data_IF_172623257074
#
_entry.id   IF_172623257074
#
_cell.length_a   1.000
_cell.length_b   1.000
_cell.length_c   1.000
_cell.angle_alpha   90.00
_cell.angle_beta   90.00
_cell.angle_gamma   90.00
#
_symmetry.space_group_name_H-M   'P 1'
#
loop_
_entity.id
_entity.type
_entity.pdbx_description
1 polymer ?
#
# COMPACT_ATOMS: atom_id res chain seq x y z
N UNK A 1 27.67 -3.95 19.97
CA UNK A 1 26.59 -4.35 20.67
C UNK A 1 25.63 -4.71 20.22
N UNK A 2 24.98 -5.34 21.22
CA UNK A 2 24.00 -6.77 20.36
C UNK A 2 22.37 -5.30 19.57
N UNK A 3 22.11 -5.16 18.13
CA UNK A 3 21.44 -5.19 17.82
C UNK A 3 19.86 -5.60 18.40
N UNK A 4 19.20 -4.96 18.96
CA UNK A 4 17.96 -5.09 19.33
C UNK A 4 16.88 -4.95 18.20
N UNK A 5 17.02 -6.31 17.00
CA UNK A 5 16.21 -6.18 16.15
C UNK A 5 14.49 -6.54 16.65
N UNK A 6 13.65 -5.42 16.55
CA UNK A 6 12.39 -5.59 17.33
C UNK A 6 11.83 -6.61 16.20
N UNK A 7 11.69 -7.67 16.13
CA UNK A 7 10.63 -8.93 14.86
C UNK A 7 10.28 -8.32 14.20
N UNK A 8 10.40 -7.83 12.97
CA UNK A 8 9.36 -7.07 12.61
C UNK A 8 8.95 -8.03 12.12
N UNK A 9 7.15 -7.36 12.62
CA UNK A 9 5.87 -8.05 12.57
C UNK A 9 5.27 -8.90 10.95
N UNK A 10 5.76 -7.97 9.85
CA UNK A 10 5.21 -7.98 8.60
C UNK A 10 5.69 -9.53 8.05
N UNK A 11 4.43 -10.27 8.20
CA UNK A 11 4.56 -11.65 7.92
C UNK A 11 4.87 -12.09 6.78
N UNK A 12 5.11 -11.00 5.85
CA UNK A 12 5.28 -11.29 4.39
C UNK A 12 6.41 -11.23 3.78
N UNK A 13 7.24 -10.77 4.91
CA UNK A 13 9.07 -10.14 4.60
C UNK A 13 9.15 -9.42 3.97
N UNK A 14 10.36 -8.66 4.31
CA UNK A 14 10.53 -7.50 3.79
C UNK A 14 12.41 -7.74 2.41
N UNK A 15 12.46 -8.92 2.46
CA UNK A 15 13.35 -9.27 1.43
C UNK A 15 13.27 -9.31 0.00
N UNK A 16 14.24 -9.30 -0.90
CA UNK A 16 14.28 -9.41 -2.20
C UNK A 16 12.80 -10.21 -3.14
N UNK A 17 12.47 -11.24 -2.18
CA UNK A 17 11.37 -12.09 -2.48
C UNK A 17 10.30 -11.47 -2.28
N UNK A 18 9.99 -10.75 -1.23
CA UNK A 18 9.29 -9.66 -0.80
C UNK A 18 8.55 -8.70 -1.79
N UNK A 19 9.81 -7.95 -2.45
CA UNK A 19 10.29 -7.03 -2.83
C UNK A 19 9.72 -7.55 -4.42
N UNK A 20 9.78 -8.15 -5.33
CA UNK A 20 9.76 -9.28 -6.54
C UNK A 20 8.14 -9.07 -6.04
N UNK A 21 7.68 -9.77 -5.01
CA UNK A 21 5.99 -9.76 -5.14
C UNK A 21 5.22 -8.98 -5.43
N UNK A 22 5.65 -7.79 -4.69
CA UNK A 22 5.02 -6.10 -4.50
C UNK A 22 4.84 -6.05 -5.71
N UNK A 23 6.33 -6.01 -6.82
CA UNK A 23 6.17 -5.66 -8.20
C UNK A 23 5.32 -6.38 -9.54
N UNK A 24 5.26 -7.70 -8.97
CA UNK A 24 4.83 -8.35 -9.41
C UNK A 24 3.34 -8.36 -9.19
N UNK A 25 2.69 -8.45 -7.82
CA UNK A 25 1.09 -7.97 -7.27
C UNK A 25 0.97 -6.54 -8.07
N UNK A 26 1.48 -5.38 -8.46
CA UNK A 26 1.29 -4.30 -9.00
C UNK A 26 0.90 -4.25 -10.50
N UNK A 27 1.97 -5.24 -11.30
CA UNK A 27 1.61 -5.39 -12.45
C UNK A 27 0.48 -6.49 -13.15
N UNK A 28 -0.45 -7.02 -12.20
CA UNK A 28 -1.42 -7.75 -12.10
C UNK A 28 -2.77 -6.54 -11.83
N UNK A 29 -2.17 -5.86 -11.01
CA UNK A 29 -3.32 -5.09 -10.59
C UNK A 29 -3.33 -4.07 -11.89
N UNK A 30 -2.48 -3.56 -12.60
CA UNK A 30 -2.49 -2.89 -13.67
C UNK A 30 -3.33 -3.75 -14.68
N UNK A 31 -2.94 -4.85 -14.99
CA UNK A 31 -3.56 -5.21 -15.97
C UNK A 31 -5.21 -5.71 -15.73
N UNK A 32 -5.47 -5.67 -13.94
CA UNK A 32 -6.77 -5.67 -14.13
C UNK A 32 -7.89 -4.56 -13.53
N UNK A 33 -7.02 -3.20 -13.21
CA UNK A 33 -7.94 -2.33 -13.29
C UNK A 33 -7.85 -1.59 -14.59
N UNK A 34 -6.82 -1.83 -15.40
CA UNK A 34 -6.36 -1.03 -16.69
C UNK A 34 -6.16 0.67 -16.29
N UNK A 35 -5.93 1.29 -14.56
CA UNK A 35 -5.64 2.42 -14.40
C UNK A 35 -4.70 2.54 -13.08
N UNK A 36 -3.59 3.32 -12.70
CA UNK A 36 -3.05 3.63 -11.55
C UNK A 36 -3.90 4.34 -10.65
N UNK A 37 -4.51 5.71 -11.20
CA UNK A 37 -5.50 6.98 -10.59
C UNK A 37 -6.86 6.31 -10.88
N UNK A 38 -8.02 6.00 -9.68
CA UNK A 38 -9.82 5.62 -10.40
C UNK A 38 -9.97 6.99 -11.35
N UNK A 39 -10.84 7.02 -12.62
CA UNK A 39 -10.62 7.65 -13.63
C UNK A 39 -11.98 8.65 -13.17
N UNK A 40 -12.68 8.09 -12.00
CA UNK A 40 -13.44 9.15 -11.31
C UNK A 40 -12.78 10.48 -10.29
N UNK A 41 -11.55 9.96 -9.95
CA UNK A 41 -11.09 11.32 -9.61
C UNK A 41 -10.31 12.60 -10.03
N UNK A 42 -10.87 13.38 -9.99
CA UNK A 42 -10.54 14.68 -10.44
C UNK A 42 -8.86 15.07 -11.40
N UNK A 43 -8.70 15.12 -12.04
CA UNK A 43 -7.20 15.48 -12.17
C UNK A 43 -6.88 17.23 -12.67
N UNK A 44 -5.53 17.25 -11.64
CA UNK A 44 -5.00 18.61 -11.60
C UNK A 44 -3.38 18.66 -11.57
N UNK A 45 -3.40 19.46 -12.66
CA UNK A 45 -1.17 19.58 -12.58
C UNK A 45 -0.58 19.89 -11.27
N UNK A 46 -1.46 20.35 -10.48
CA UNK A 46 -0.48 20.44 -9.11
C UNK A 46 -1.30 19.98 -7.42
N UNK A 47 -2.21 18.70 -7.91
CA UNK A 47 -2.19 17.58 -7.42
C UNK A 47 -1.21 17.20 -6.11
N UNK A 48 -1.38 16.85 -5.18
CA UNK A 48 -0.63 16.53 -4.22
C UNK A 48 -0.83 14.74 -3.69
N UNK A 49 -0.22 13.64 -4.05
CA UNK A 49 -0.96 12.14 -3.65
C UNK A 49 0.00 11.57 -2.87
N UNK A 50 -0.88 10.82 -2.12
CA UNK A 50 0.46 10.39 -0.93
C UNK A 50 -0.16 8.64 -1.13
N UNK A 51 0.62 7.66 -1.05
CA UNK A 51 0.55 6.17 -1.04
C UNK A 51 1.05 5.60 0.33
N UNK A 52 0.24 5.15 0.84
CA UNK A 52 0.56 4.29 2.71
C UNK A 52 0.60 3.12 2.43
N UNK A 53 1.76 2.51 3.16
CA UNK A 53 2.45 1.26 2.77
C UNK A 53 2.98 1.42 1.56
N UNK A 54 3.87 1.91 1.32
CA UNK A 54 4.15 2.26 -0.46
C UNK A 54 4.88 1.04 -0.57
N UNK A 55 5.65 0.75 0.20
CA UNK A 55 6.49 -0.71 -0.03
C UNK A 55 7.92 -0.95 -0.87
N UNK A 56 7.75 -1.06 -2.25
CA UNK A 56 8.81 -0.70 -3.17
C UNK A 56 8.72 0.66 -3.74
N UNK A 57 7.71 1.49 -3.91
CA UNK A 57 7.13 2.36 -4.15
C UNK A 57 6.66 2.35 -5.83
N UNK A 58 6.69 1.56 -5.89
CA UNK A 58 6.16 0.66 -7.56
C UNK A 58 4.48 1.52 -8.29
N UNK A 59 3.70 1.42 -7.23
CA UNK A 59 2.41 2.23 -7.82
C UNK A 59 2.83 3.63 -8.10
N UNK A 60 3.64 4.97 -7.09
CA UNK A 60 3.64 6.08 -7.18
C UNK A 60 5.03 6.19 -8.50
N UNK A 61 5.47 5.16 -8.76
CA UNK A 61 6.80 5.39 -9.22
C UNK A 61 6.06 5.09 -10.87
N UNK A 62 4.86 4.07 -11.04
CA UNK A 62 4.22 3.81 -12.68
C UNK A 62 3.56 4.95 -12.62
N UNK A 63 2.86 5.54 -11.43
CA UNK A 63 1.60 6.64 -11.57
C UNK A 63 2.23 8.44 -12.12
N UNK A 64 3.77 8.21 -11.38
CA UNK A 64 4.62 9.22 -12.22
C UNK A 64 4.44 9.69 -13.47
N UNK A 65 4.38 8.69 -14.00
CA UNK A 65 4.79 8.19 -16.15
C UNK A 65 3.18 8.96 -16.68
N UNK A 66 2.18 8.88 -15.76
CA UNK A 66 1.08 9.02 -16.14
C UNK A 66 0.74 10.92 -16.17
N UNK A 67 1.29 11.52 -14.95
CA UNK A 67 1.14 12.76 -14.57
C UNK A 67 2.03 13.76 -14.83
N UNK A 68 1.66 15.26 -14.72
CA UNK A 68 3.22 16.46 -14.74
C UNK A 68 3.31 16.12 -13.59
N UNK A 69 5.25 16.74 -14.07
CA UNK A 69 6.17 16.63 -12.88
C UNK A 69 5.52 17.73 -11.79
N UNK A 70 4.35 18.70 -12.30
CA UNK A 70 4.19 19.41 -11.32
C UNK A 70 3.44 18.55 -10.00
N UNK A 71 3.08 17.72 -9.94
CA UNK A 71 2.29 16.71 -8.96
C UNK A 71 3.33 16.54 -7.87
N UNK A 72 3.00 16.27 -6.55
CA UNK A 72 3.92 15.56 -5.80
C UNK A 72 3.37 14.29 -5.65
N UNK A 73 4.29 13.50 -5.29
CA UNK A 73 3.91 12.08 -5.23
C UNK A 73 4.70 11.96 -3.85
N UNK A 74 3.82 11.51 -2.59
CA UNK A 74 5.15 10.86 -1.72
C UNK A 74 4.46 8.94 -1.04
N UNK A 75 5.43 8.83 -0.89
CA UNK A 75 5.36 7.50 -0.26
C UNK A 75 5.60 7.33 1.25
N UNK A 76 4.95 5.92 2.21
CA UNK A 76 4.80 6.19 3.25
C UNK A 76 5.01 4.49 3.66
N UNK A 77 6.32 4.29 4.57
CA UNK A 77 5.94 2.82 5.06
C UNK A 77 6.45 2.65 6.59
N UNK A 78 6.49 1.85 6.97
CA UNK A 78 6.86 1.77 8.29
C UNK A 78 8.41 1.38 8.24
N UNK A 79 8.78 1.42 7.17
CA UNK A 79 10.38 0.41 6.78
C UNK A 79 10.88 1.14 5.41
N UNK A 80 12.28 1.30 5.28
CA UNK A 80 12.61 1.83 4.30
C UNK A 80 13.39 0.67 3.38
N UNK A 81 13.12 -0.29 4.06
CA UNK A 81 13.64 -1.73 3.44
C UNK A 81 13.83 -2.42 2.10
N UNK A 82 12.60 -1.95 1.42
CA UNK A 82 12.17 -2.19 0.45
C UNK A 82 12.25 -0.97 -0.45
N UNK A 83 12.50 0.13 -0.06
CA UNK A 83 12.42 1.18 -0.96
C UNK A 83 13.81 1.42 -2.37
N UNK A 84 13.87 1.37 -3.91
CA UNK A 84 14.88 1.40 -4.63
C UNK A 84 15.98 1.95 -4.03
N UNK A 85 17.16 2.65 -4.40
CA UNK A 85 17.46 3.49 -4.44
C UNK A 85 17.38 4.97 -4.84
N UNK A 86 18.15 5.67 -4.59
CA UNK A 86 16.87 7.25 -4.51
C UNK A 86 17.71 7.52 -5.87
N UNK A 87 18.31 7.23 -6.66
CA UNK A 87 18.78 7.64 -7.75
C UNK A 87 17.33 7.22 -8.94
N UNK A 88 16.87 6.34 -8.62
CA UNK A 88 15.78 5.94 -9.43
C UNK A 88 14.50 6.06 -9.23
N UNK A 89 14.34 7.16 -8.22
CA UNK A 89 13.22 7.73 -8.07
C UNK A 89 12.76 8.86 -8.77
N UNK A 90 11.45 8.70 -9.71
CA UNK A 90 11.04 10.11 -10.26
C UNK A 90 11.01 11.51 -9.82
N UNK A 91 11.77 12.56 -10.29
CA UNK A 91 11.71 13.67 -9.06
C UNK A 91 10.62 14.50 -8.58
N UNK A 92 9.46 13.96 -9.26
CA UNK A 92 7.90 14.34 -8.67
C UNK A 92 8.11 13.61 -6.80
N UNK A 93 8.97 12.52 -6.85
CA UNK A 93 8.42 11.11 -5.81
C UNK A 93 9.19 11.54 -5.07
N UNK A 94 8.63 11.23 -3.49
CA UNK A 94 9.69 11.28 -2.40
C UNK A 94 9.15 10.22 -1.74
N UNK A 95 9.99 8.38 -1.21
CA UNK A 95 9.51 7.74 0.24
C UNK A 95 10.18 8.82 1.14
N UNK A 96 9.23 8.01 2.24
CA UNK A 96 9.54 8.68 3.68
C UNK A 96 8.66 7.49 4.20
N UNK A 97 9.80 7.03 5.46
CA UNK A 97 9.49 6.32 6.40
C UNK A 97 8.31 6.71 7.39
N UNK A 98 6.75 6.29 8.02
CA UNK A 98 6.19 6.63 8.59
C UNK A 98 5.25 5.32 9.05
N UNK A 99 4.82 5.47 9.91
CA UNK A 99 4.03 4.22 10.88
C UNK A 99 2.37 4.95 10.71
N UNK A 100 1.68 4.13 9.63
CA UNK A 100 0.52 4.47 8.96
C UNK A 100 -0.70 4.24 10.06
N UNK A 101 -0.52 3.27 11.39
CA UNK A 101 -1.13 2.95 12.47
C UNK A 101 -0.68 3.74 13.37
N UNK A 102 -0.56 5.16 13.27
CA UNK A 102 -0.11 6.38 14.40
C UNK A 102 -1.15 7.45 13.80
N UNK A 103 -0.90 8.46 14.47
CA UNK A 103 -1.37 9.89 13.58
C UNK A 103 -0.62 10.43 13.19
N UNK A 104 -0.35 11.45 11.87
CA UNK A 104 0.18 11.54 11.33
C UNK A 104 0.92 12.86 11.45
N UNK A 105 2.40 13.43 11.66
CA UNK A 105 2.65 14.77 12.13
C UNK A 105 2.05 15.78 11.37
N UNK A 106 1.65 17.02 12.31
CA UNK A 106 1.02 18.03 11.53
C UNK A 106 1.16 18.86 10.62
N UNK A 107 2.93 18.42 10.05
CA UNK A 107 2.98 18.98 8.76
C UNK A 107 2.35 18.57 7.75
N UNK A 108 1.40 16.72 7.72
CA UNK A 108 1.37 16.32 6.65
C UNK A 108 -0.82 16.35 7.31
N UNK A 109 -1.21 17.21 7.72
CA UNK A 109 -2.56 17.22 8.03
C UNK A 109 -3.17 18.11 7.28
N UNK A 110 -4.29 17.40 6.35
CA UNK A 110 -4.72 18.31 4.87
C UNK A 110 -4.32 18.65 3.71
N UNK A 111 -3.05 17.53 3.90
CA UNK A 111 -2.34 18.12 2.90
C UNK A 111 -2.41 17.18 1.12
N UNK A 112 -2.83 16.00 1.37
CA UNK A 112 -3.22 15.23 -0.38
C UNK A 112 -4.86 15.61 -0.72
N UNK A 113 -4.75 15.47 -1.72
CA UNK A 113 -5.84 15.63 -2.69
C UNK A 113 -6.15 13.87 -2.70
N UNK A 114 -5.25 13.16 -2.55
CA UNK A 114 -5.46 11.67 -2.78
C UNK A 114 -4.71 10.61 -1.88
N UNK A 115 -5.02 10.16 -0.93
CA UNK A 115 -4.61 9.31 -0.40
C UNK A 115 -4.88 7.70 -0.73
N UNK A 116 -3.97 6.69 -1.38
CA UNK A 116 -3.94 5.05 -2.05
C UNK A 116 -3.62 4.35 -0.94
N UNK A 117 -3.98 3.57 -1.38
CA UNK A 117 -4.07 2.08 0.13
C UNK A 117 -3.85 0.78 -1.08
N UNK A 118 -3.50 -0.18 -0.64
CA UNK A 118 -3.65 -1.16 -1.64
C UNK A 118 -3.22 -2.61 -0.30
N UNK A 119 -3.74 -3.34 -0.64
CA UNK A 119 -3.66 -4.80 0.42
C UNK A 119 -3.35 -4.86 1.85
N UNK A 120 -3.93 -4.00 2.23
CA UNK A 120 -3.99 -3.52 3.98
C UNK A 120 -4.65 -4.55 4.73
N UNK A 121 -5.98 -5.14 4.24
CA UNK A 121 -6.34 -6.29 4.98
C UNK A 121 -5.55 -7.46 5.32
N UNK A 122 -4.69 -7.93 4.72
CA UNK A 122 -3.88 -8.40 5.17
C UNK A 122 -2.65 -8.27 6.11
N UNK A 123 -2.52 -6.96 6.45
CA UNK A 123 -1.59 -6.00 7.55
C UNK A 123 -1.93 -5.76 8.92
N UNK A 124 -3.52 -6.09 8.66
CA UNK A 124 -4.52 -5.44 9.96
C UNK A 124 -4.76 -6.21 10.74
N UNK A 125 -4.53 -6.00 12.29
CA UNK A 125 -5.68 -7.10 12.98
C UNK A 125 -7.15 -6.13 12.77
N UNK A 126 -7.96 -6.59 13.69
CA UNK A 126 -9.42 -6.20 13.74
C UNK A 126 -9.70 -4.53 13.95
N UNK A 127 -8.49 -4.10 15.25
CA UNK A 127 -8.72 -3.03 16.05
C UNK A 127 -7.99 -2.04 15.07
N UNK A 128 -7.08 -2.60 14.50
CA UNK A 128 -6.06 -1.56 13.47
C UNK A 128 -7.30 -0.33 12.18
N UNK A 129 -7.54 -1.32 11.73
CA UNK A 129 -8.58 -1.03 10.71
C UNK A 129 -9.08 0.42 10.94
N UNK A 130 -10.06 0.89 11.67
CA UNK A 130 -10.43 2.33 12.61
C UNK A 130 -9.13 3.28 12.74
N UNK A 131 -7.90 2.40 13.07
CA UNK A 131 -6.77 3.56 13.48
C UNK A 131 -6.30 3.91 11.71
N UNK A 132 -6.19 3.10 10.96
CA UNK A 132 -5.20 3.75 9.48
C UNK A 132 -6.29 4.31 8.79
N UNK A 133 -7.97 4.10 9.18
CA UNK A 133 -8.52 4.99 8.36
C UNK A 133 -8.90 6.44 8.49
N UNK A 134 -8.57 6.55 10.53
CA UNK A 134 -8.44 7.94 10.98
C UNK A 134 -7.15 8.71 10.67
N UNK A 135 -6.06 7.90 10.59
CA UNK A 135 -4.74 8.64 10.09
C UNK A 135 -5.10 9.02 8.66
N UNK A 136 -5.23 8.18 7.81
CA UNK A 136 -5.71 8.19 6.23
C UNK A 136 -6.75 9.41 6.25
N UNK A 137 -7.59 9.29 7.06
CA UNK A 137 -8.53 11.31 6.78
C UNK A 137 -7.76 11.99 7.16
N UNK A 138 -7.12 11.94 8.47
CA UNK A 138 -6.39 13.23 8.60
C UNK A 138 -5.37 13.91 7.44
N UNK A 139 -4.46 12.57 6.76
CA UNK A 139 -3.60 13.50 5.63
C UNK A 139 -4.71 14.02 4.82
N UNK A 140 -6.19 14.03 4.37
CA UNK A 140 -6.67 14.32 3.25
C UNK A 140 -7.14 15.93 3.23
N UNK A 141 -7.21 16.71 2.16
CA UNK A 141 -7.95 17.51 2.36
C UNK A 141 -9.16 17.36 2.59
N UNK A 142 -10.01 18.84 2.75
CA UNK A 142 -11.05 18.33 2.88
C UNK A 142 -11.32 18.54 1.11
N UNK A 143 -12.69 17.27 0.83
CA UNK A 143 -13.09 16.74 0.04
C UNK A 143 -11.93 16.01 -1.28
N UNK A 144 -11.05 15.62 -0.35
CA UNK A 144 -9.88 14.40 -0.77
C UNK A 144 -10.48 12.89 -1.16
N UNK A 145 -9.92 12.73 -1.63
CA UNK A 145 -10.21 11.01 -2.10
C UNK A 145 -9.06 10.00 -1.69
N UNK A 146 -9.97 8.74 -0.50
CA UNK A 146 -9.04 7.38 -1.00
C UNK A 146 -9.17 6.39 -1.60
N UNK A 147 -8.09 6.51 -2.42
CA UNK A 147 -8.56 5.32 -3.40
C UNK A 147 -7.79 3.95 -2.98
N UNK A 148 -9.21 3.09 -2.03
CA UNK A 148 -8.64 1.48 -1.37
C UNK A 148 -8.97 0.71 -2.63
N UNK A 149 -7.56 -0.13 -2.75
CA UNK A 149 -7.80 -1.44 -3.62
C UNK A 149 -7.69 -2.91 -2.63
N UNK A 150 -8.61 -3.47 -2.93
CA UNK A 150 -8.32 -4.99 -1.92
C UNK A 150 -8.85 -6.12 -3.12
N UNK A 151 -8.18 -7.38 -2.47
CA UNK A 151 -8.50 -8.62 -2.93
C UNK A 151 -9.64 -9.21 -2.29
N UNK A 152 -10.81 -9.54 -2.97
CA UNK A 152 -11.72 -10.72 -2.24
C UNK A 152 -10.96 -11.57 -1.50
N UNK A 153 -10.22 -11.75 -0.65
CA UNK A 153 -9.63 -13.18 -0.11
C UNK A 153 -10.55 -13.95 0.30
N UNK A 154 -12.05 -13.86 0.78
CA UNK A 154 -12.71 -14.48 1.33
C UNK A 154 -13.39 -15.26 0.33
N UNK A 155 -14.10 -14.78 -0.81
CA UNK A 155 -14.27 -15.50 -1.88
C UNK A 155 -14.20 -16.03 -2.99
N UNK A 156 -13.11 -16.90 -2.95
CA UNK A 156 -12.20 -17.14 -3.76
C UNK A 156 -13.51 -18.44 -4.44
N UNK A 157 -13.76 -17.91 -5.75
CA UNK A 157 -14.28 -18.98 -6.70
C UNK A 157 -13.59 -20.25 -7.47
N UNK A 158 -12.88 -21.12 -6.65
CA UNK A 158 -11.55 -21.98 -7.34
C UNK A 158 -12.14 -23.23 -7.95
N UNK A 159 -11.87 -23.32 -9.52
CA UNK A 159 -12.22 -24.07 -10.37
C UNK A 159 -11.21 -25.06 -10.72
N UNK A 160 -10.95 -25.66 -9.75
CA UNK A 160 -9.87 -26.81 -9.89
C UNK A 160 -9.37 -27.40 -8.66
N UNK A 161 -9.10 -29.08 -9.14
CA UNK A 161 -8.75 -29.77 -8.08
C UNK A 161 -7.47 -29.03 -7.13
N UNK A 162 -6.65 -28.87 -7.12
CA UNK A 162 -5.26 -28.07 -7.58
C UNK A 162 -5.24 -26.67 -6.72
N UNK A 163 -6.83 -25.72 -7.28
CA UNK A 163 -6.48 -24.85 -6.46
C UNK A 163 -7.70 -24.71 -5.31
N UNK A 164 -8.28 -25.85 -5.46
CA UNK A 164 -8.51 -25.88 -4.05
C UNK A 164 -7.89 -26.56 -3.37
N UNK A 165 -6.66 -26.90 -2.93
CA UNK A 165 -6.00 -27.64 -2.50
C UNK A 165 -5.46 -25.91 -1.91
N UNK A 166 -4.44 -25.23 -2.96
CA UNK A 166 -4.12 -24.08 -2.65
C UNK A 166 -4.86 -23.74 -1.48
N UNK A 167 -6.49 -23.01 -1.84
CA UNK A 167 -7.48 -22.21 -1.25
C UNK A 167 -7.25 -23.11 0.33
N UNK A 168 -7.63 -24.44 0.43
CA UNK A 168 -7.48 -25.19 1.94
C UNK A 168 -5.46 -24.51 2.41
N UNK A 169 -4.60 -24.86 2.29
CA UNK A 169 -3.20 -24.11 2.04
C UNK A 169 -3.05 -22.67 2.87
N UNK A 170 -4.02 -22.13 1.92
CA UNK A 170 -4.12 -20.13 2.28
C UNK A 170 -4.87 -20.01 3.34
N UNK A 171 -6.33 -20.39 3.46
CA UNK A 171 -7.12 -20.18 4.29
C UNK A 171 -6.37 -20.57 6.37
N UNK A 172 -5.60 -21.93 6.09
CA UNK A 172 -4.56 -22.09 7.32
C UNK A 172 -3.57 -21.44 7.56
N UNK A 173 -3.12 -20.94 6.46
CA UNK A 173 -1.80 -19.44 6.55
C UNK A 173 -3.01 -18.11 7.56
N UNK A 174 -3.64 -18.06 6.53
CA UNK A 174 -4.52 -16.66 7.15
C UNK A 174 -4.70 -16.67 8.83
N UNK A 175 -5.20 -17.89 9.17
CA UNK A 175 -5.94 -18.14 10.67
C UNK A 175 -4.81 -18.26 11.40
N UNK A 176 -3.57 -19.10 10.98
CA UNK A 176 -2.01 -19.08 11.98
C UNK A 176 -1.85 -17.86 12.39
N UNK A 177 -1.41 -16.97 10.76
CA UNK A 177 -0.81 -15.43 11.22
C UNK A 177 -2.14 -14.71 11.58
N UNK A 178 -3.05 -14.98 12.57
CA UNK A 178 -4.09 -14.09 13.22
C UNK A 178 -4.59 -13.15 12.26
N UNK A 179 -5.36 -13.61 11.19
CA UNK A 179 -6.11 -13.20 10.23
C UNK A 179 -7.11 -13.73 9.94
N UNK A 180 -8.31 -12.93 10.89
CA UNK A 180 -9.81 -13.34 10.55
C UNK A 180 -10.53 -13.01 9.85
N UNK A 181 -10.97 -13.16 8.60
CA UNK A 181 -12.07 -12.08 7.79
C UNK A 181 -13.26 -13.05 8.17
N UNK A 182 -13.58 -13.31 8.96
CA UNK A 182 -15.35 -14.22 9.06
C UNK A 182 -15.73 -12.65 10.02
#
# INVERSE_FOLDING_TARGET
>A
MPHNESSDEYVLGRDISGSIRLDAQHLLWRLHTGYALHPAIPRSNKMKIAEVGTGTGIWLFDLAQELPDTVCLHGYDISASQFPSKELWPLNVNLCVMDSLQDPPDSLLEKYDVVHLRMWASNLRTKDVKTLIRSVSKLLKPGGYIQWEEANLLVQEVRSSIGEEFERKANKLFTAAGIDYR
#
